data_IF_335297989430
#
_entry.id   IF_335297989430
#
_cell.length_a   1.000
_cell.length_b   1.000
_cell.length_c   1.000
_cell.angle_alpha   90.00
_cell.angle_beta   90.00
_cell.angle_gamma   90.00
#
_symmetry.space_group_name_H-M   'P 1'
#
loop_
_entity.id
_entity.type
_entity.pdbx_description
1 polymer ?
#
# COMPACT_ATOMS: atom_id res chain seq x y z
N UNK A 1 -15.05 -4.00 -5.38
CA UNK A 1 -14.38 -4.77 -4.95
C UNK A 1 -14.22 -5.93 -5.04
N UNK A 2 -12.80 -6.49 -5.40
CA UNK A 2 -13.10 -8.37 -5.58
C UNK A 2 -13.16 -9.07 -4.53
N UNK A 3 -13.74 -10.12 -4.56
CA UNK A 3 -13.41 -10.92 -3.41
C UNK A 3 -11.82 -11.71 -3.34
N UNK A 4 -11.08 -11.96 -2.97
CA UNK A 4 -9.86 -12.77 -3.06
C UNK A 4 -9.67 -13.39 -2.48
N UNK A 5 -9.13 -14.86 -2.74
CA UNK A 5 -8.56 -15.98 -2.51
C UNK A 5 -7.18 -16.36 -2.75
N UNK A 6 -7.01 -16.98 -1.01
CA UNK A 6 -5.29 -17.39 -1.37
C UNK A 6 -5.77 -18.88 -1.40
N UNK A 7 -4.72 -20.16 -1.47
CA UNK A 7 -4.49 -21.40 -1.46
C UNK A 7 -3.79 -21.63 -0.28
N UNK A 8 -4.56 -22.89 0.95
CA UNK A 8 -3.38 -22.84 1.30
C UNK A 8 -2.65 -24.02 0.83
N UNK A 9 -1.40 -24.29 1.41
CA UNK A 9 -0.02 -24.96 0.98
C UNK A 9 -0.25 -25.82 1.44
N UNK A 10 -0.98 -26.69 2.96
CA UNK A 10 -0.79 -27.69 3.11
C UNK A 10 -2.33 -28.54 3.05
N UNK A 11 -3.28 -28.45 2.68
CA UNK A 11 -4.62 -28.93 1.96
C UNK A 11 -4.97 -28.03 0.35
N UNK A 12 -4.31 -27.28 -0.22
CA UNK A 12 -5.06 -27.04 -1.42
C UNK A 12 -6.05 -26.10 -1.60
N UNK A 13 -7.06 -26.16 -0.30
CA UNK A 13 -8.12 -25.27 -0.01
C UNK A 13 -7.96 -24.12 -0.79
N UNK A 14 -8.89 -23.14 -1.53
CA UNK A 14 -9.48 -22.30 -1.23
C UNK A 14 -9.73 -21.19 -0.25
N UNK A 15 -9.01 -20.27 0.21
CA UNK A 15 -9.54 -19.58 1.43
C UNK A 15 -10.18 -18.09 0.92
N UNK A 16 -11.10 -17.58 1.45
CA UNK A 16 -11.64 -16.79 1.23
C UNK A 16 -11.27 -15.48 2.12
N UNK A 17 -10.20 -14.41 1.56
CA UNK A 17 -9.13 -13.39 1.88
C UNK A 17 -10.29 -12.74 2.46
N UNK A 18 -10.50 -11.70 4.06
CA UNK A 18 -11.74 -11.17 4.31
C UNK A 18 -10.76 -9.34 3.77
N UNK A 19 -11.65 -8.82 3.48
CA UNK A 19 -11.14 -7.42 2.73
C UNK A 19 -10.32 -6.40 3.88
N UNK A 20 -10.62 -6.72 5.15
CA UNK A 20 -10.13 -6.42 5.90
C UNK A 20 -8.95 -6.58 6.29
N UNK A 21 -7.65 -5.82 6.12
CA UNK A 21 -6.61 -6.62 6.32
C UNK A 21 -6.15 -6.53 7.97
N UNK A 22 -6.59 -7.79 8.75
CA UNK A 22 -5.41 -7.61 9.83
C UNK A 22 -4.74 -8.53 9.80
N UNK A 23 -3.87 -8.94 10.31
CA UNK A 23 -2.68 -9.73 10.20
C UNK A 23 -2.16 -10.48 9.11
N UNK A 24 -1.13 -10.95 9.21
CA UNK A 24 -0.20 -12.00 8.01
C UNK A 24 -0.31 -13.33 7.73
N UNK A 25 -1.65 -13.66 8.86
CA UNK A 25 -1.58 -14.82 9.49
C UNK A 25 -3.22 -15.67 9.22
N UNK A 26 -3.50 -15.85 8.62
CA UNK A 26 -4.90 -16.47 7.81
C UNK A 26 -4.79 -18.38 8.61
N UNK A 27 -5.43 -18.64 9.44
CA UNK A 27 -5.25 -19.89 9.73
C UNK A 27 -6.44 -20.73 8.31
N UNK A 28 -6.01 -21.58 7.68
CA UNK A 28 -6.94 -22.38 7.37
C UNK A 28 -8.09 -23.07 8.13
N UNK A 29 -9.71 -23.29 7.79
CA UNK A 29 -10.35 -23.35 8.71
C UNK A 29 -10.52 -25.26 8.53
N UNK A 30 -9.96 -25.73 7.58
CA UNK A 30 -10.01 -27.08 7.14
C UNK A 30 -8.87 -27.67 8.00
N UNK A 31 -7.42 -27.39 7.65
CA UNK A 31 -6.50 -27.74 8.35
C UNK A 31 -5.61 -27.31 9.33
N UNK A 32 -6.09 -26.23 10.24
CA UNK A 32 -5.58 -25.64 10.81
C UNK A 32 -4.11 -24.58 10.45
N UNK A 33 -3.42 -24.52 9.29
CA UNK A 33 -2.81 -24.61 8.55
C UNK A 33 -2.63 -23.05 8.38
N UNK A 34 -1.32 -21.96 9.35
CA UNK A 34 -0.98 -20.66 8.60
C UNK A 34 -0.71 -20.72 7.26
N UNK A 35 -1.67 -20.16 6.57
CA UNK A 35 -1.39 -19.50 5.52
C UNK A 35 -0.74 -17.87 4.70
N UNK A 36 0.28 -18.16 4.59
CA UNK A 36 0.62 -17.03 4.55
C UNK A 36 0.37 -16.40 3.10
N UNK A 37 -0.44 -14.94 3.42
CA UNK A 37 -1.19 -13.94 2.34
C UNK A 37 -0.17 -13.65 1.48
N UNK A 38 -0.13 -13.91 0.40
CA UNK A 38 0.63 -12.55 -0.40
C UNK A 38 0.42 -10.96 0.07
N UNK A 39 1.45 -10.40 0.01
CA UNK A 39 1.73 -9.29 0.41
C UNK A 39 1.09 -8.30 -0.68
N UNK A 40 -0.03 -7.41 -0.51
CA UNK A 40 -0.31 -6.66 -1.37
C UNK A 40 0.37 -6.15 -2.17
N UNK A 41 0.11 -5.14 -3.70
CA UNK A 41 0.83 -3.93 -3.99
C UNK A 41 0.39 -2.78 -2.89
N UNK A 42 1.12 -2.19 -2.47
CA UNK A 42 0.65 -0.96 -1.75
C UNK A 42 -0.08 -0.04 -2.54
N UNK A 43 -0.26 -0.11 -3.48
CA UNK A 43 -1.10 0.99 -4.47
C UNK A 43 -2.72 0.13 -4.22
N UNK A 44 -2.61 -0.70 -4.26
CA UNK A 44 -4.35 -1.38 -3.64
C UNK A 44 -4.74 -0.72 -1.88
N UNK A 45 -3.78 -0.57 -1.48
CA UNK A 45 -3.85 -0.29 -0.18
C UNK A 45 -4.08 1.30 0.33
N UNK A 46 -3.09 1.76 -0.40
CA UNK A 46 -2.88 3.29 -0.17
C UNK A 46 -3.06 4.26 -1.45
N UNK A 47 -3.85 5.44 -1.55
CA UNK A 47 -3.75 6.04 -2.64
C UNK A 47 -2.18 7.41 -2.74
N UNK A 48 -1.90 7.48 -3.59
CA UNK A 48 -0.66 9.07 -3.71
C UNK A 48 -1.56 9.83 -4.97
N UNK A 49 -1.57 10.58 -4.13
CA UNK A 49 -2.11 12.03 -4.95
C UNK A 49 -1.05 12.81 -4.94
N UNK A 50 -1.34 13.57 -6.58
CA UNK A 50 -0.24 14.63 -6.33
C UNK A 50 -0.97 16.09 -7.00
N UNK A 51 -0.52 16.94 -6.19
CA UNK A 51 -1.57 18.22 -6.26
C UNK A 51 -0.06 19.00 -6.71
N UNK A 52 -0.03 19.88 -8.10
CA UNK A 52 0.82 20.74 -8.07
C UNK A 52 -0.04 21.84 -9.03
N UNK A 53 0.18 23.22 -8.93
CA UNK A 53 -0.19 24.62 -8.83
C UNK A 53 1.24 25.15 -9.21
N UNK A 54 1.60 26.66 -9.63
CA UNK A 54 2.64 27.36 -10.73
C UNK A 54 3.54 27.61 -9.46
N UNK A 55 3.52 27.66 -8.36
CA UNK A 55 4.49 27.56 -7.38
C UNK A 55 4.09 26.37 -6.49
N UNK A 56 3.63 25.48 -6.30
CA UNK A 56 3.25 24.61 -5.15
C UNK A 56 2.94 23.28 -5.64
N UNK A 57 3.76 22.83 -4.22
CA UNK A 57 3.55 20.88 -5.15
C UNK A 57 2.96 20.28 -3.53
N UNK A 58 1.83 19.40 -3.66
CA UNK A 58 1.76 18.99 -2.45
C UNK A 58 1.66 16.92 -2.79
N UNK A 59 2.26 16.18 -2.15
CA UNK A 59 2.21 14.66 -2.07
C UNK A 59 1.18 14.57 -0.80
N UNK A 60 0.46 13.96 -0.88
CA UNK A 60 -0.01 12.67 0.17
C UNK A 60 -0.55 11.42 0.26
N UNK A 61 -0.28 10.42 1.24
CA UNK A 61 -0.72 9.58 0.75
C UNK A 61 -1.78 8.98 1.60
N UNK A 62 -2.80 8.40 1.30
CA UNK A 62 -4.58 8.49 1.84
C UNK A 62 -4.11 6.75 2.13
N UNK A 63 -4.55 5.98 3.32
CA UNK A 63 -5.27 4.86 3.78
C UNK A 63 -6.24 4.68 3.09
N UNK A 64 -6.72 3.67 2.39
CA UNK A 64 -7.87 3.38 1.63
C UNK A 64 -8.91 2.24 2.83
N UNK A 65 -7.92 1.71 3.88
CA UNK A 65 -9.24 1.36 4.79
C UNK A 65 -9.36 2.41 5.84
N UNK A 66 -8.73 3.50 5.94
CA UNK A 66 -9.36 4.05 7.21
C UNK A 66 -9.86 5.69 6.67
N UNK A 67 -9.48 5.89 5.44
CA UNK A 67 -10.14 6.90 4.59
C UNK A 67 -9.17 8.03 5.20
N UNK A 68 -8.24 7.71 5.50
CA UNK A 68 -7.03 9.06 6.46
C UNK A 68 -5.73 9.07 5.61
N UNK A 69 -5.03 10.52 5.74
CA UNK A 69 -4.08 11.17 5.26
C UNK A 69 -3.13 10.09 6.27
N UNK A 70 -2.24 9.05 5.99
CA UNK A 70 -1.06 8.78 6.78
C UNK A 70 0.10 9.70 6.01
N UNK A 71 0.20 9.89 5.62
CA UNK A 71 1.83 11.16 5.16
C UNK A 71 1.25 12.25 4.05
N UNK A 72 1.49 13.54 4.48
CA UNK A 72 0.84 14.25 3.64
C UNK A 72 2.95 15.33 3.74
N UNK A 73 3.35 15.97 1.95
CA UNK A 73 4.49 16.35 2.14
C UNK A 73 3.90 17.95 1.32
N UNK A 74 4.50 18.94 1.35
CA UNK A 74 4.06 19.84 0.59
C UNK A 74 5.42 21.21 0.41
N UNK A 75 5.77 21.87 -0.78
CA UNK A 75 6.48 22.81 -1.44
C UNK A 75 7.83 22.15 -1.13
N UNK A 76 8.24 22.60 -0.76
CA UNK A 76 9.85 22.36 -0.36
C UNK A 76 10.30 20.78 -0.71
N UNK A 77 9.87 20.14 1.12
CA UNK A 77 9.60 18.73 0.72
C UNK A 77 9.55 17.80 -0.36
N UNK A 78 8.58 18.00 -0.75
CA UNK A 78 7.84 17.35 -2.08
C UNK A 78 8.33 17.58 -2.84
N UNK A 79 9.07 18.69 -3.10
CA UNK A 79 10.21 19.14 -4.20
C UNK A 79 11.32 18.07 -4.02
N UNK A 80 12.52 18.17 -2.67
CA UNK A 80 13.63 17.51 -2.52
C UNK A 80 12.40 15.95 -3.10
N UNK A 81 11.57 15.20 -2.91
CA UNK A 81 11.32 13.73 -3.01
C UNK A 81 11.44 13.80 -4.37
N UNK A 82 11.13 14.83 -5.57
CA UNK A 82 11.41 14.86 -6.69
C UNK A 82 12.72 14.80 -6.89
N UNK A 83 13.74 15.47 -6.22
CA UNK A 83 14.57 15.75 -6.87
C UNK A 83 15.39 14.72 -6.15
N UNK A 84 15.22 14.08 -5.33
CA UNK A 84 16.14 12.30 -5.21
C UNK A 84 15.59 11.38 -5.60
N UNK A 85 14.41 11.58 -6.55
CA UNK A 85 14.31 10.36 -7.46
C UNK A 85 12.97 9.70 -6.98
N UNK A 86 12.64 10.00 -6.02
CA UNK A 86 11.71 8.85 -5.84
C UNK A 86 10.13 9.41 -6.30
N UNK A 87 10.50 10.39 -6.82
CA UNK A 87 8.71 11.28 -7.82
C UNK A 87 9.78 11.24 -9.66
N UNK A 88 9.57 10.19 -10.27
CA UNK A 88 9.79 10.21 -11.38
C UNK A 88 8.64 10.60 -12.61
N UNK A 89 7.83 11.42 -13.10
CA UNK A 89 7.41 11.57 -14.07
C UNK A 89 6.93 10.52 -14.36
N UNK A 90 5.83 9.71 -14.39
CA UNK A 90 5.45 8.51 -15.36
C UNK A 90 4.55 7.56 -13.89
N UNK A 91 4.30 6.39 -14.18
CA UNK A 91 3.07 5.22 -13.36
C UNK A 91 4.29 5.26 -11.95
N UNK A 92 5.57 5.02 -12.03
CA UNK A 92 6.19 4.62 -11.20
C UNK A 92 6.61 5.16 -9.75
N UNK A 93 5.76 6.54 -9.92
CA UNK A 93 5.87 7.50 -8.45
C UNK A 93 5.10 6.50 -7.36
N UNK A 94 3.72 6.26 -7.75
CA UNK A 94 3.09 5.80 -6.35
C UNK A 94 3.66 4.53 -6.00
N UNK A 95 3.88 3.34 -6.61
CA UNK A 95 4.96 2.46 -5.72
C UNK A 95 6.47 2.47 -4.82
N UNK A 96 7.43 3.72 -5.66
CA UNK A 96 8.35 4.17 -4.96
C UNK A 96 8.22 4.40 -3.79
N UNK A 97 7.44 6.01 -3.71
CA UNK A 97 6.80 6.47 -2.54
C UNK A 97 6.46 5.37 -1.27
N UNK A 98 5.72 4.43 -1.42
CA UNK A 98 4.59 3.48 -0.92
C UNK A 98 5.78 2.98 -0.06
N UNK A 99 6.90 2.38 -0.81
CA UNK A 99 8.10 1.22 -0.20
C UNK A 99 9.00 2.28 0.26
N UNK A 100 9.43 3.46 0.09
CA UNK A 100 9.85 4.08 0.87
C UNK A 100 8.79 4.57 2.21
N UNK A 101 7.84 4.98 2.40
CA UNK A 101 6.85 4.72 3.56
C UNK A 101 6.92 3.84 4.31
N UNK A 102 7.11 2.30 4.00
CA UNK A 102 7.32 1.11 4.35
C UNK A 102 8.49 0.95 5.07
N UNK A 103 9.33 0.72 4.06
CA UNK A 103 11.00 1.33 5.09
C UNK A 103 11.20 1.85 6.22
N UNK A 104 10.83 3.52 6.20
CA UNK A 104 10.52 3.93 7.03
C UNK A 104 9.73 4.10 8.35
N UNK A 105 8.53 2.75 8.27
CA UNK A 105 8.07 3.12 9.12
C UNK A 105 6.81 3.89 9.47
N UNK A 106 6.39 4.73 8.56
CA UNK A 106 5.15 5.83 8.63
C UNK A 106 3.67 4.69 8.06
N UNK A 107 4.01 3.74 7.34
CA UNK A 107 2.85 2.60 6.88
C UNK A 107 3.35 1.50 7.40
#
# INVERSE_FOLDING_TARGET
MGKRTATCPGCGNVIEVPEKWMKYDIGCKECGEEVEVPDLPLTELFDVDIWAERDRLGIWVTDKERDKVVFEVWDDDARQLYEDGFVKPGEGLKDSLLEYLKETKVI
#
